data_IF_683821352485
#
_entry.id   IF_683821352485
#
_cell.length_a   1.000
_cell.length_b   1.000
_cell.length_c   1.000
_cell.angle_alpha   90.00
_cell.angle_beta   90.00
_cell.angle_gamma   90.00
#
_symmetry.space_group_name_H-M   'P 1'
#
loop_
_entity.id
_entity.type
_entity.pdbx_description
1 polymer ?
#
# COMPACT_ATOMS: atom_id res chain seq x y z
N UNK A 1 -3.34 -0.74 6.48
CA UNK A 1 -4.16 -0.72 7.42
C UNK A 1 -4.46 -2.50 7.98
N UNK A 2 -4.97 -2.36 9.53
CA UNK A 2 -5.82 -3.50 10.04
C UNK A 2 -6.80 -3.86 9.09
N UNK A 3 -6.96 -4.98 8.90
CA UNK A 3 -8.19 -5.34 7.75
C UNK A 3 -9.32 -5.36 8.68
N UNK A 4 -10.48 -5.06 8.21
CA UNK A 4 -11.99 -5.17 9.02
C UNK A 4 -11.81 -6.99 9.09
N UNK A 5 -12.19 -7.85 10.49
CA UNK A 5 -12.58 -8.92 11.10
C UNK A 5 -11.51 -9.73 10.79
N UNK A 6 -9.92 -9.20 10.83
CA UNK A 6 -8.59 -9.85 10.64
C UNK A 6 -7.69 -9.34 11.19
N UNK A 7 -6.92 -10.54 11.83
CA UNK A 7 -5.53 -9.33 12.04
C UNK A 7 -4.15 -9.32 12.36
N UNK A 8 -4.85 -8.99 10.61
CA UNK A 8 -3.51 -9.02 9.08
C UNK A 8 -3.74 -7.70 8.47
N UNK A 9 -2.22 -7.08 8.85
CA UNK A 9 -1.64 -5.72 8.31
C UNK A 9 -1.49 -5.95 6.82
N UNK A 10 -1.93 -5.35 5.84
CA UNK A 10 -1.22 -4.42 4.68
C UNK A 10 -1.15 -3.29 4.06
N UNK A 11 -0.75 -2.88 3.31
CA UNK A 11 -1.07 -1.69 1.88
C UNK A 11 -2.44 -1.28 1.47
N UNK A 12 -2.66 -0.48 1.46
CA UNK A 12 -4.25 -0.38 0.55
C UNK A 12 -3.88 -0.83 -0.70
N UNK A 13 -4.92 -1.26 -1.75
CA UNK A 13 -4.82 -1.72 -2.63
C UNK A 13 -6.37 -1.59 -3.21
N UNK A 14 -6.08 -2.11 -4.80
CA UNK A 14 -7.66 -2.21 -5.49
C UNK A 14 -6.80 -2.26 -6.66
N UNK A 15 -8.39 -2.52 -7.40
CA UNK A 15 -8.18 -2.87 -8.79
C UNK A 15 -8.16 -1.88 -9.94
N UNK A 16 -7.20 -1.80 -11.01
CA UNK A 16 -7.37 -0.91 -11.97
C UNK A 16 -8.35 -1.30 -12.84
N UNK A 17 -9.46 -0.28 -12.92
CA UNK A 17 -10.47 0.15 -14.30
C UNK A 17 -10.50 0.21 -15.55
N UNK A 18 -11.07 -0.56 -16.42
CA UNK A 18 -10.94 -0.48 -18.06
C UNK A 18 -10.87 0.87 -18.23
N UNK A 19 -9.76 1.33 -19.49
CA UNK A 19 -9.37 2.98 -19.20
C UNK A 19 -8.11 3.39 -18.25
N UNK A 20 -8.34 3.35 -17.18
CA UNK A 20 -7.91 3.64 -16.11
C UNK A 20 -6.28 3.47 -15.90
N UNK A 21 -5.20 4.56 -15.81
CA UNK A 21 -4.25 4.70 -16.02
C UNK A 21 -4.04 4.08 -14.30
N UNK A 22 -2.56 3.26 -14.06
CA UNK A 22 -1.90 2.94 -12.67
C UNK A 22 -2.15 4.10 -11.41
N UNK A 23 -1.64 5.27 -11.87
CA UNK A 23 -1.97 6.31 -11.43
C UNK A 23 -3.03 6.90 -10.94
N UNK A 24 -4.35 6.98 -11.89
CA UNK A 24 -5.38 7.32 -11.50
C UNK A 24 -6.09 6.60 -11.03
N UNK A 25 -5.63 4.93 -11.10
CA UNK A 25 -6.22 4.15 -9.82
C UNK A 25 -5.83 3.88 -8.27
N UNK A 26 -4.29 4.50 -8.39
CA UNK A 26 -4.07 4.66 -7.27
C UNK A 26 -4.40 5.67 -6.21
N UNK A 27 -4.77 7.16 -7.10
CA UNK A 27 -5.51 8.25 -6.55
C UNK A 27 -6.75 7.87 -5.96
N UNK A 28 -7.74 6.99 -6.75
CA UNK A 28 -8.94 6.53 -6.32
C UNK A 28 -9.02 5.51 -5.03
N UNK A 29 -8.16 4.92 -5.21
CA UNK A 29 -7.84 3.65 -3.86
C UNK A 29 -7.57 4.57 -2.65
N UNK A 30 -6.32 5.75 -3.04
CA UNK A 30 -6.06 5.93 -1.96
C UNK A 30 -7.23 6.95 -1.44
N UNK A 31 -8.00 7.76 -2.18
CA UNK A 31 -9.10 8.18 -1.30
C UNK A 31 -10.53 6.99 -0.71
N UNK A 32 -11.15 5.59 -1.33
CA UNK A 32 -11.60 4.99 -0.99
C UNK A 32 -10.92 4.60 0.18
N UNK A 33 -9.68 4.18 0.26
CA UNK A 33 -9.92 3.61 1.47
C UNK A 33 -9.20 3.94 2.87
N UNK A 34 -8.31 5.38 2.29
CA UNK A 34 -7.47 6.01 3.17
C UNK A 34 -8.43 6.96 3.21
N UNK A 35 -8.94 7.92 2.52
CA UNK A 35 -9.74 9.29 2.67
C UNK A 35 -8.43 10.45 2.41
N UNK A 36 -7.54 9.91 1.69
CA UNK A 36 -6.39 11.09 1.29
C UNK A 36 -6.58 11.30 -0.30
N UNK A 37 -6.51 12.76 -0.21
CA UNK A 37 -6.60 13.18 -1.92
C UNK A 37 -5.25 13.36 -2.09
N UNK A 38 -5.12 13.78 -3.88
CA UNK A 38 -3.77 14.45 -4.03
C UNK A 38 -3.07 15.32 -3.45
N UNK A 39 -3.80 16.51 -2.83
CA UNK A 39 -3.00 17.55 -2.41
C UNK A 39 -2.51 16.81 -0.70
N UNK A 40 -2.66 15.88 -0.56
CA UNK A 40 -1.95 15.27 0.86
C UNK A 40 -1.28 14.60 0.17
N UNK A 41 -0.73 14.34 -0.69
CA UNK A 41 0.47 12.82 -1.13
C UNK A 41 1.13 13.99 -2.14
N UNK A 42 2.35 13.00 -2.24
CA UNK A 42 3.39 13.09 -3.49
C UNK A 42 3.98 11.92 -3.80
N UNK A 43 3.69 11.27 -5.22
CA UNK A 43 4.50 10.46 -5.63
C UNK A 43 5.92 10.55 -5.70
N UNK A 44 6.83 9.97 -5.00
CA UNK A 44 8.21 9.39 -4.70
C UNK A 44 8.86 8.69 -5.83
N UNK A 45 7.62 7.48 -6.33
CA UNK A 45 8.22 6.90 -7.20
C UNK A 45 7.09 5.57 -7.24
N UNK A 46 7.11 4.63 -8.30
CA UNK A 46 6.80 3.56 -8.70
C UNK A 46 7.66 2.45 -8.91
N UNK A 47 7.13 1.13 -9.00
CA UNK A 47 7.96 -0.05 -9.38
C UNK A 47 7.92 0.09 -10.94
N UNK A 48 9.01 -0.18 -11.76
CA UNK A 48 8.73 -0.24 -12.88
C UNK A 48 7.85 -1.55 -13.83
N UNK A 49 8.03 -2.56 -13.35
CA UNK A 49 7.35 -3.99 -13.94
C UNK A 49 6.43 -4.04 -13.17
N UNK A 50 5.22 -5.13 -13.37
CA UNK A 50 4.13 -5.41 -12.76
C UNK A 50 4.76 -6.68 -11.93
N UNK A 51 4.50 -6.72 -10.90
CA UNK A 51 4.97 -7.98 -9.67
C UNK A 51 3.53 -8.48 -9.38
N UNK A 52 3.88 -9.76 -9.43
CA UNK A 52 3.50 -10.77 -9.17
C UNK A 52 3.40 -12.36 -8.38
N UNK A 53 1.96 -12.09 -7.47
CA UNK A 53 2.34 -13.35 -6.91
C UNK A 53 1.22 -14.39 -7.21
N UNK A 54 1.25 -15.70 -7.12
CA UNK A 54 0.05 -16.52 -6.92
C UNK A 54 -0.62 -17.03 -5.44
N UNK A 55 -1.56 -16.98 -5.95
CA UNK A 55 -2.81 -17.44 -4.58
C UNK A 55 -2.28 -18.85 -3.84
N UNK A 56 -2.06 -19.81 -2.74
CA UNK A 56 -2.22 -21.21 -2.79
C UNK A 56 -3.71 -21.67 -2.91
N UNK A 57 -3.64 -23.06 -3.43
CA UNK A 57 -4.92 -23.41 -3.37
C UNK A 57 -5.62 -24.10 -2.31
N UNK A 58 -4.40 -24.04 -1.20
CA UNK A 58 -5.28 -24.10 0.08
C UNK A 58 -5.99 -23.28 0.83
N UNK A 59 -5.55 -21.87 -0.17
CA UNK A 59 -6.40 -20.61 0.75
C UNK A 59 -7.60 -19.92 -0.10
N UNK A 60 -7.88 -20.73 -1.26
CA UNK A 60 -9.20 -20.87 -2.08
C UNK A 60 -10.16 -20.97 -1.13
N UNK A 61 -11.28 -20.67 -1.19
CA UNK A 61 -12.74 -21.02 -0.73
C UNK A 61 -13.05 -22.26 -1.27
N UNK A 62 -13.34 -23.14 -1.03
CA UNK A 62 -13.97 -24.18 -1.70
C UNK A 62 -15.22 -24.19 -2.25
N UNK A 63 -15.76 -23.31 -2.09
CA UNK A 63 -17.15 -22.79 -3.28
C UNK A 63 -17.20 -21.42 -4.00
N UNK A 64 -15.90 -21.09 -4.24
CA UNK A 64 -15.97 -19.91 -5.06
C UNK A 64 -15.37 -20.37 -6.39
N UNK A 65 -16.23 -20.75 -7.79
CA UNK A 65 -15.99 -21.45 -8.99
C UNK A 65 -14.80 -20.06 -9.59
N UNK A 66 -14.90 -19.02 -8.99
CA UNK A 66 -13.61 -18.16 -9.21
C UNK A 66 -12.21 -18.74 -9.27
N UNK A 67 -11.31 -19.39 -10.09
CA UNK A 67 -10.19 -19.73 -10.15
C UNK A 67 -8.86 -18.72 -9.71
N UNK A 68 -9.05 -18.20 -8.93
CA UNK A 68 -8.05 -16.87 -8.59
C UNK A 68 -6.53 -17.82 -8.44
N UNK A 69 -6.03 -17.08 -9.01
CA UNK A 69 -4.80 -17.87 -9.24
C UNK A 69 -3.23 -16.89 -8.82
N UNK A 70 -3.71 -15.69 -8.49
CA UNK A 70 -2.69 -14.43 -8.10
C UNK A 70 -3.32 -13.10 -8.49
N UNK A 71 -2.27 -12.06 -8.56
CA UNK A 71 -2.47 -10.67 -9.02
C UNK A 71 -1.38 -9.92 -9.42
N UNK A 72 -1.54 -9.23 -10.47
CA UNK A 72 -0.64 -8.88 -10.79
C UNK A 72 -0.67 -7.05 -10.20
N UNK A 73 0.30 -6.72 -9.88
CA UNK A 73 0.44 -5.50 -9.15
C UNK A 73 1.48 -4.32 -9.74
N UNK A 74 1.15 -2.85 -9.18
CA UNK A 74 2.19 -1.98 -9.67
C UNK A 74 2.53 -1.19 -7.76
N UNK A 75 3.28 -0.88 -7.61
CA UNK A 75 3.45 -0.08 -6.04
C UNK A 75 3.92 1.31 -6.64
N UNK A 76 3.56 1.98 -5.42
CA UNK A 76 3.86 3.14 -5.42
C UNK A 76 3.93 3.56 -3.91
N UNK A 77 5.44 4.36 -4.22
CA UNK A 77 5.82 5.02 -2.75
C UNK A 77 5.18 6.25 -2.60
N UNK A 78 4.19 7.09 -1.60
CA UNK A 78 3.47 7.92 -1.65
C UNK A 78 4.37 8.61 -0.18
N UNK A 79 4.82 9.87 -0.37
CA UNK A 79 4.95 10.99 0.55
C UNK A 79 4.23 11.47 0.57
N UNK A 80 3.33 11.30 2.63
CA UNK A 80 2.41 12.59 3.23
C UNK A 80 2.77 13.91 3.54
N UNK A 81 1.86 14.75 2.69
CA UNK A 81 2.21 16.05 2.70
C UNK A 81 1.21 16.82 3.05
N UNK A 82 0.33 16.20 3.59
CA UNK A 82 -1.00 16.80 4.23
C UNK A 82 -0.50 15.93 5.82
N UNK A 83 -1.78 16.25 6.97
CA UNK A 83 -1.66 15.73 7.96
C UNK A 83 -2.03 14.72 8.41
N UNK A 84 -1.81 13.64 9.32
CA UNK A 84 -2.16 12.33 9.94
C UNK A 84 -3.70 12.60 10.40
N UNK A 85 -4.28 13.53 10.28
CA UNK A 85 -6.01 13.71 10.81
C UNK A 85 -6.50 13.81 9.84
N UNK A 86 -5.78 13.82 8.16
CA UNK A 86 -6.59 13.92 6.82
C UNK A 86 -6.93 12.62 6.51
N UNK A 87 -6.27 11.60 7.28
CA UNK A 87 -6.51 10.07 6.92
C UNK A 87 -7.82 9.66 7.59
N UNK A 88 -9.07 8.86 6.52
CA UNK A 88 -10.56 8.66 7.27
C UNK A 88 -10.55 7.12 6.34
N UNK A 89 -10.40 6.36 6.98
CA UNK A 89 -10.58 5.11 6.80
C UNK A 89 -11.81 4.69 6.39
N UNK A 90 -12.93 5.82 6.80
CA UNK A 90 -14.61 5.71 6.74
C UNK A 90 -14.94 6.71 5.29
N UNK A 91 -13.88 6.79 4.34
CA UNK A 91 -14.55 7.76 3.26
C UNK A 91 -15.34 6.30 2.30
N UNK A 92 -15.51 5.36 2.23
CA UNK A 92 -15.75 4.68 1.36
C UNK A 92 -17.26 3.84 2.14
N UNK A 93 -18.36 3.39 1.83
CA UNK A 93 -19.02 2.37 1.70
C UNK A 93 -19.06 1.40 2.66
N UNK A 94 -17.99 0.48 1.83
CA UNK A 94 -17.40 -0.68 2.24
C UNK A 94 -15.40 0.11 2.73
N UNK A 95 -15.54 -0.25 3.70
CA UNK A 95 -14.29 0.44 4.29
C UNK A 95 -13.67 -1.16 4.38
N UNK A 96 -12.20 -1.28 3.97
CA UNK A 96 -11.62 -2.70 3.75
C UNK A 96 -10.64 -2.49 5.15
N UNK A 97 -10.36 -1.52 6.09
CA UNK A 97 -9.75 -1.19 7.18
C UNK A 97 -10.32 -0.59 8.22
N UNK A 98 -9.66 -1.07 9.52
CA UNK A 98 -10.66 -0.26 10.70
C UNK A 98 -9.46 0.49 11.52
N UNK A 99 -7.98 -0.07 11.13
CA UNK A 99 -6.65 1.13 12.17
C UNK A 99 -5.87 1.03 10.72
N UNK A 100 -4.98 2.36 11.20
CA UNK A 100 -3.94 2.86 10.01
C UNK A 100 -2.79 2.93 11.53
N UNK A 101 -1.16 2.95 11.09
CA UNK A 101 -0.54 3.33 12.25
C UNK A 101 0.41 3.71 11.05
N UNK A 102 1.57 4.07 11.49
CA UNK A 102 2.91 4.67 10.90
C UNK A 102 3.56 3.23 11.59
N UNK A 103 4.76 2.62 10.22
CA UNK A 103 5.53 1.17 10.31
C UNK A 103 6.72 1.97 9.94
N UNK A 104 8.34 1.18 10.44
CA UNK A 104 9.11 1.48 9.47
C UNK A 104 9.33 1.22 7.98
N UNK A 105 9.69 1.66 7.09
CA UNK A 105 10.09 1.74 6.03
C UNK A 105 9.75 -0.14 5.40
N UNK A 106 10.79 -1.01 6.22
CA UNK A 106 11.28 -1.85 6.01
C UNK A 106 10.27 -2.78 7.26
N UNK A 107 9.27 -3.57 6.65
CA UNK A 107 8.32 -3.91 7.56
C UNK A 107 8.54 -5.69 8.07
N UNK A 108 8.49 -5.91 8.94
CA UNK A 108 8.73 -7.28 9.43
C UNK A 108 7.74 -8.36 8.77
N UNK A 109 8.84 -8.89 7.77
CA UNK A 109 7.56 -10.09 6.49
C UNK A 109 6.95 -11.10 7.54
N UNK A 110 7.10 -11.32 8.18
CA UNK A 110 6.59 -12.54 9.41
C UNK A 110 4.92 -11.50 9.68
N UNK A 111 4.89 -10.49 9.35
CA UNK A 111 2.92 -9.78 10.01
C UNK A 111 2.59 -9.70 8.81
N UNK A 112 3.10 -10.22 7.26
CA UNK A 112 2.54 -10.30 6.22
C UNK A 112 2.30 -11.95 5.93
N UNK A 113 1.14 -12.19 5.32
CA UNK A 113 0.68 -13.08 4.77
C UNK A 113 1.53 -13.72 3.96
N UNK A 114 2.04 -14.68 4.13
CA UNK A 114 3.34 -15.64 3.55
C UNK A 114 3.62 -15.52 1.96
N UNK A 115 1.98 -16.13 1.20
CA UNK A 115 2.69 -15.84 -0.48
C UNK A 115 2.76 -14.61 -0.63
N UNK A 116 2.83 -13.24 0.23
CA UNK A 116 2.67 -11.63 -0.60
C UNK A 116 4.04 -10.89 0.17
N UNK A 117 5.14 -11.71 0.62
CA UNK A 117 5.93 -11.97 1.46
C UNK A 117 7.03 -11.52 0.21
N UNK A 118 7.22 -11.98 -0.51
CA UNK A 118 8.03 -12.12 -1.46
C UNK A 118 8.45 -10.78 -2.93
N UNK A 119 6.57 -10.49 -2.91
CA UNK A 119 6.00 -9.16 -3.85
C UNK A 119 6.40 -8.06 -2.70
N UNK A 120 6.49 -8.50 -1.77
CA UNK A 120 6.53 -7.26 -0.36
C UNK A 120 8.22 -6.84 -0.47
N UNK A 121 9.19 -7.78 -0.55
CA UNK A 121 10.06 -7.74 -0.39
C UNK A 121 10.95 -6.91 -1.65
N UNK A 122 10.41 -7.44 -2.72
CA UNK A 122 10.41 -6.93 -4.06
C UNK A 122 10.00 -5.62 -4.46
N UNK A 123 9.27 -5.14 -4.03
CA UNK A 123 8.88 -3.68 -3.71
C UNK A 123 9.44 -2.98 -3.20
N UNK A 124 9.56 -3.40 -1.88
CA UNK A 124 10.45 -2.14 -1.30
C UNK A 124 11.82 -1.77 -1.31
N UNK A 125 12.44 -3.02 -2.07
CA UNK A 125 14.07 -3.14 -2.66
C UNK A 125 13.93 -2.52 -4.06
N UNK A 126 13.17 -2.38 -4.92
CA UNK A 126 13.01 -1.24 -5.74
C UNK A 126 12.59 0.05 -5.25
N UNK A 127 11.45 0.25 -4.77
CA UNK A 127 11.27 1.27 -4.22
C UNK A 127 12.66 2.03 -3.27
N UNK A 128 13.05 1.64 -2.22
CA UNK A 128 14.27 1.93 -1.74
C UNK A 128 15.12 3.18 -2.31
N UNK A 129 15.66 3.12 -3.48
CA UNK A 129 16.13 3.93 -4.20
C UNK A 129 15.18 5.37 -4.22
N UNK A 130 14.65 5.43 -4.17
CA UNK A 130 13.19 6.90 -3.84
C UNK A 130 12.69 7.31 -2.25
N UNK A 131 13.68 6.74 -1.54
CA UNK A 131 13.72 7.08 -0.48
C UNK A 131 14.76 8.57 0.16
N UNK A 132 14.13 9.49 -0.04
CA UNK A 132 15.19 10.42 0.97
C UNK A 132 16.36 10.03 1.20
N UNK A 133 17.54 10.32 1.32
CA UNK A 133 18.77 10.43 1.73
C UNK A 133 18.83 11.01 2.88
N UNK A 134 18.78 9.81 4.10
CA UNK A 134 18.92 10.32 5.10
C UNK A 134 19.81 11.56 5.65
N UNK A 135 20.41 12.08 5.01
CA UNK A 135 21.16 13.25 4.82
C UNK A 135 21.36 14.39 4.93
N UNK A 136 21.15 15.28 5.92
CA UNK A 136 21.71 16.26 5.72
C UNK A 136 20.54 17.36 6.13
N UNK A 137 19.47 17.33 7.21
CA UNK A 137 19.43 18.67 8.18
C UNK A 137 19.28 18.60 9.24
N UNK A 138 20.08 18.42 10.95
CA UNK A 138 19.65 19.00 11.68
C UNK A 138 19.41 20.32 12.15
N UNK A 139 17.72 20.74 12.20
CA UNK A 139 17.72 21.77 13.27
C UNK A 139 16.21 22.00 13.03
N UNK A 140 15.72 21.39 13.89
CA UNK A 140 14.40 21.45 14.78
C UNK A 140 13.55 20.69 15.26
N UNK A 141 14.14 20.38 16.45
CA UNK A 141 13.72 19.67 17.21
C UNK A 141 12.51 19.14 17.45
N UNK A 142 12.57 17.51 17.68
CA UNK A 142 10.85 16.79 18.10
C UNK A 142 10.38 16.34 16.98
N UNK A 143 11.00 15.41 16.18
CA UNK A 143 10.50 14.09 15.38
C UNK A 143 11.28 13.45 14.56
N UNK A 144 12.70 12.49 15.01
CA UNK A 144 13.09 12.14 14.24
C UNK A 144 12.02 10.68 13.90
N UNK A 145 11.73 10.52 13.42
CA UNK A 145 10.87 9.18 12.59
C UNK A 145 10.67 9.25 11.47
N UNK A 146 11.28 7.65 10.91
CA UNK A 146 11.00 7.72 9.17
C UNK A 146 9.06 7.89 8.76
N UNK A 147 8.73 9.02 9.49
CA UNK A 147 7.37 8.77 9.49
C UNK A 147 6.17 9.93 8.34
N UNK A 148 6.54 9.46 7.16
CA UNK A 148 5.91 10.61 5.84
C UNK A 148 6.09 9.49 4.95
N UNK A 149 5.79 7.71 4.81
CA UNK A 149 5.90 7.01 3.78
C UNK A 149 4.62 6.05 3.63
N UNK A 150 3.91 6.45 2.68
CA UNK A 150 2.72 5.13 2.66
C UNK A 150 3.07 4.84 1.36
N UNK A 151 3.24 3.07 1.08
CA UNK A 151 2.93 2.16 -0.54
C UNK A 151 1.57 1.87 -0.22
N UNK A 152 1.18 1.82 -1.72
CA UNK A 152 -0.25 1.40 -2.11
C UNK A 152 0.32 0.70 -3.45
N UNK A 153 -0.63 -0.42 -3.21
CA UNK A 153 -0.17 -1.29 -4.55
C UNK A 153 -1.53 -1.07 -5.14
N UNK A 154 -1.52 -1.42 -6.28
CA UNK A 154 -2.67 -1.05 -7.42
C UNK A 154 -2.70 -2.84 -8.19
N UNK A 155 -3.66 -3.24 -8.62
CA UNK A 155 -3.94 -4.53 -8.67
C UNK A 155 -4.42 -4.34 -10.24
N UNK A 156 -4.48 -6.01 -11.04
CA UNK A 156 -5.07 -6.20 -11.98
C UNK A 156 -5.47 -7.35 -12.43
N UNK A 157 -6.50 -7.92 -12.36
CA UNK A 157 -6.91 -9.07 -12.72
C UNK A 157 -7.02 -9.59 -13.89
#
# INVERSE_FOLDING_TARGET
GKRIRQDAWQFPQGGIQHGETPEQAMYRELHEEVGLHACHIEILGRTRDWMRYDVPNSWGKRESRSHFRGQKQIWFLLRLTGHDCDVCLRASEHPEFDAWRWTEYWVELDSVIEFKREVYRMALNELARYLPALHGQQARLHRSRSEYQLNINQEKT
#
